data_IF_430582159953
#
_entry.id   IF_430582159953
#
_cell.length_a   1.000
_cell.length_b   1.000
_cell.length_c   1.000
_cell.angle_alpha   90.00
_cell.angle_beta   90.00
_cell.angle_gamma   90.00
#
_symmetry.space_group_name_H-M   'P 1'
#
loop_
_entity.id
_entity.type
_entity.pdbx_description
1 polymer ?
#
# COMPACT_ATOMS: atom_id res chain seq x y z
N UNK A 1 2.13 -18.95 -9.93
CA UNK A 1 1.99 -18.04 -10.40
C UNK A 1 1.74 -16.86 -10.43
N UNK A 2 2.24 -15.92 -10.78
CA UNK A 2 1.45 -14.52 -10.74
C UNK A 2 0.80 -13.77 -11.20
N UNK A 3 -0.41 -12.96 -10.28
CA UNK A 3 -1.63 -12.42 -10.70
C UNK A 3 -0.94 -10.91 -10.69
N UNK A 4 -1.21 -10.04 -11.94
CA UNK A 4 -0.29 -8.42 -12.27
C UNK A 4 -1.44 -7.80 -12.31
N UNK A 5 -1.55 -6.79 -11.65
CA UNK A 5 -2.58 -5.35 -12.09
C UNK A 5 -2.03 -4.55 -11.70
N UNK A 6 -2.36 -3.76 -12.32
CA UNK A 6 -2.04 -2.28 -12.73
C UNK A 6 -3.00 -1.31 -12.65
N UNK A 7 -2.90 -0.35 -12.12
CA UNK A 7 -3.78 0.80 -12.53
C UNK A 7 -2.44 2.27 -12.58
N UNK A 8 -2.31 2.79 -13.71
CA UNK A 8 -1.49 3.36 -14.05
C UNK A 8 -1.90 5.29 -14.38
N UNK A 9 -1.57 6.13 -14.72
CA UNK A 9 -2.03 7.33 -14.88
C UNK A 9 -0.84 8.31 -14.82
N UNK A 10 -0.93 9.55 -15.95
CA UNK A 10 0.41 10.35 -15.56
C UNK A 10 1.34 10.55 -14.28
N UNK A 11 0.72 10.92 -13.22
CA UNK A 11 0.86 11.12 -12.13
C UNK A 11 1.56 9.79 -11.18
N UNK A 12 0.78 9.07 -11.27
CA UNK A 12 0.72 7.59 -10.48
C UNK A 12 0.83 6.00 -11.18
N UNK A 13 1.38 5.50 -10.54
CA UNK A 13 0.74 3.75 -10.58
C UNK A 13 1.08 2.59 -10.05
N UNK A 14 0.16 1.82 -9.66
CA UNK A 14 -0.45 1.04 -8.75
C UNK A 14 0.09 -0.74 -9.33
N UNK A 15 0.72 -0.93 -8.93
CA UNK A 15 1.07 -2.25 -9.34
C UNK A 15 1.23 -3.41 -8.52
N UNK A 16 0.25 -4.43 -8.52
CA UNK A 16 -0.03 -5.56 -7.73
C UNK A 16 0.43 -6.79 -8.27
N UNK A 17 1.11 -7.63 -7.39
CA UNK A 17 1.75 -8.93 -8.00
C UNK A 17 1.30 -10.19 -7.00
N UNK A 18 0.80 -10.97 -6.80
CA UNK A 18 -0.06 -12.26 -6.24
C UNK A 18 0.89 -13.00 -6.55
N UNK A 19 1.67 -13.12 -5.60
CA UNK A 19 2.89 -14.76 -5.33
C UNK A 19 2.06 -16.34 -5.37
N UNK A 20 2.55 -17.14 -5.45
CA UNK A 20 1.89 -18.37 -5.08
C UNK A 20 1.69 -18.90 -3.44
N UNK A 21 2.48 -18.07 -2.97
CA UNK A 21 2.49 -18.49 -1.47
C UNK A 21 1.06 -17.78 -0.81
N UNK A 22 0.62 -16.78 -1.56
CA UNK A 22 -0.07 -15.34 -1.10
C UNK A 22 0.26 -14.54 -0.77
N UNK A 23 1.38 -14.06 -0.89
CA UNK A 23 1.33 -12.72 -0.30
C UNK A 23 1.74 -11.81 -1.72
N UNK A 24 0.70 -10.94 -1.09
CA UNK A 24 0.47 -10.07 -2.24
C UNK A 24 1.60 -8.48 -2.33
N UNK A 25 2.32 -8.26 -3.17
CA UNK A 25 2.78 -7.23 -3.22
C UNK A 25 2.77 -6.63 -4.10
N UNK A 26 2.34 -4.93 -3.51
CA UNK A 26 1.86 -3.87 -4.11
C UNK A 26 3.03 -2.80 -3.94
N UNK A 27 3.14 -1.93 -5.63
CA UNK A 27 4.12 -1.48 -5.57
C UNK A 27 3.96 0.15 -5.90
N UNK A 28 3.72 1.13 -5.18
CA UNK A 28 3.41 2.10 -5.30
C UNK A 28 4.62 3.24 -6.34
N UNK A 29 4.21 3.49 -7.41
CA UNK A 29 5.11 4.99 -8.14
C UNK A 29 4.69 6.26 -7.90
N UNK A 30 5.61 7.25 -7.83
CA UNK A 30 4.76 8.84 -8.28
C UNK A 30 4.40 9.21 -6.97
N UNK A 31 3.43 10.29 -7.20
CA UNK A 31 2.48 11.25 -6.61
C UNK A 31 1.44 10.50 -6.12
N UNK A 32 1.35 10.27 -4.04
CA UNK A 32 0.08 9.72 -3.87
C UNK A 32 -0.81 11.04 -2.91
N UNK A 33 -1.37 12.04 -4.06
CA UNK A 33 -2.16 12.46 -3.35
C UNK A 33 -3.56 12.77 -3.40
N UNK A 34 -4.26 13.79 -3.20
CA UNK A 34 -6.16 13.80 -2.37
C UNK A 34 -6.88 12.93 -4.03
N UNK A 35 -5.89 13.19 -5.10
CA UNK A 35 -6.91 12.96 -6.41
C UNK A 35 -6.61 10.84 -6.45
N UNK A 36 -5.73 10.57 -5.34
CA UNK A 36 -5.14 8.96 -5.46
C UNK A 36 -5.53 8.45 -4.69
N UNK A 37 -6.13 9.33 -3.60
CA UNK A 37 -6.39 8.45 -2.24
C UNK A 37 -7.43 7.40 -2.51
N UNK A 38 -8.76 7.38 -3.14
CA UNK A 38 -9.70 6.67 -3.01
C UNK A 38 -9.14 5.50 -3.84
N UNK A 39 -8.56 5.46 -5.03
CA UNK A 39 -7.58 4.67 -5.53
C UNK A 39 -6.98 3.65 -4.82
N UNK A 40 -5.93 4.43 -4.13
CA UNK A 40 -5.11 3.21 -3.14
C UNK A 40 -6.26 2.61 -2.49
N UNK A 41 -7.25 3.42 -1.34
CA UNK A 41 -7.79 2.84 -0.21
C UNK A 41 -8.46 1.38 -1.24
N UNK A 42 -9.12 1.99 -2.18
CA UNK A 42 -9.62 0.73 -2.66
C UNK A 42 -9.39 -0.53 -3.12
N UNK A 43 -7.67 -0.19 -3.65
CA UNK A 43 -6.63 -1.25 -4.33
C UNK A 43 -6.41 -1.98 -2.87
N UNK A 44 -6.01 -1.34 -2.10
CA UNK A 44 -5.61 -2.36 -0.34
C UNK A 44 -6.60 -2.94 0.43
N UNK A 45 -7.97 -2.33 -0.14
CA UNK A 45 -9.19 -3.15 0.81
C UNK A 45 -9.62 -3.81 0.08
N UNK A 46 -9.64 -3.82 -1.15
CA UNK A 46 -9.99 -5.15 -2.01
C UNK A 46 -8.90 -6.25 -2.05
N UNK A 47 -7.22 -6.18 -1.40
CA UNK A 47 -6.42 -7.07 -1.33
C UNK A 47 -7.06 -7.30 0.18
N UNK A 48 -7.10 -6.68 0.95
CA UNK A 48 -7.14 -7.68 2.40
C UNK A 48 -8.50 -8.33 2.58
N UNK A 49 -9.02 -8.24 1.50
CA UNK A 49 -10.23 -9.03 1.45
C UNK A 49 -10.47 -9.98 0.52
N UNK A 50 -9.37 -10.46 -0.32
CA UNK A 50 -9.48 -11.46 -0.85
C UNK A 50 -8.75 -12.84 -0.42
N UNK A 51 -9.41 -13.65 -0.26
CA UNK A 51 -9.29 -15.16 0.51
C UNK A 51 -7.69 -16.02 -0.21
N UNK A 52 -7.47 -15.39 -1.13
CA UNK A 52 -6.35 -15.92 -1.45
C UNK A 52 -5.15 -15.05 -1.26
N UNK A 53 -5.06 -14.08 -0.51
CA UNK A 53 -4.09 -13.33 -0.11
C UNK A 53 -4.06 -13.37 1.63
N UNK A 54 -2.79 -14.10 1.96
CA UNK A 54 -1.90 -14.52 3.18
C UNK A 54 -1.73 -13.08 3.85
N UNK A 55 -0.58 -11.93 3.08
CA UNK A 55 0.12 -11.16 3.20
C UNK A 55 0.16 -9.92 2.50
N UNK A 56 0.06 -8.52 2.70
CA UNK A 56 -0.23 -7.55 1.76
C UNK A 56 1.75 -7.11 2.36
N UNK A 57 2.56 -6.51 1.51
CA UNK A 57 3.28 -5.61 1.13
C UNK A 57 3.68 -4.75 0.80
N UNK A 58 2.97 -3.54 0.95
CA UNK A 58 3.32 -2.36 0.55
C UNK A 58 5.06 -1.88 0.18
N UNK A 59 5.23 -1.80 -1.23
CA UNK A 59 6.40 -1.04 -1.64
C UNK A 59 6.86 0.24 -1.97
N UNK A 60 6.90 1.09 -1.38
CA UNK A 60 7.05 2.73 -1.11
C UNK A 60 8.57 2.92 -2.02
N UNK A 61 9.15 1.82 -2.31
CA UNK A 61 10.47 2.43 -3.01
C UNK A 61 10.60 3.59 -4.12
N UNK A 62 9.04 3.45 -4.97
CA UNK A 62 9.41 4.65 -6.32
C UNK A 62 8.42 5.55 -6.11
N UNK A 63 7.84 5.63 -5.22
CA UNK A 63 6.85 6.68 -3.86
C UNK A 63 7.52 8.14 -3.91
N UNK A 64 6.94 9.04 -4.36
CA UNK A 64 8.15 10.00 -4.45
C UNK A 64 7.32 10.86 -3.43
N UNK A 65 6.11 10.99 -3.25
CA UNK A 65 5.08 11.79 -2.72
C UNK A 65 3.54 11.17 -2.08
N UNK A 66 3.81 11.87 -1.01
CA UNK A 66 2.60 10.80 0.34
C UNK A 66 1.83 12.09 0.55
N UNK A 67 0.86 12.79 0.83
CA UNK A 67 -0.19 13.55 1.24
C UNK A 67 -0.98 12.58 2.17
N UNK A 68 -2.13 13.41 3.13
CA UNK A 68 -2.54 12.83 4.01
C UNK A 68 -3.87 12.05 3.12
N UNK A 69 -4.40 12.34 2.29
CA UNK A 69 -5.51 11.34 1.41
C UNK A 69 -4.15 10.23 1.40
N UNK A 70 -3.23 10.10 0.85
CA UNK A 70 -2.01 8.77 0.63
C UNK A 70 -2.08 7.78 1.70
N UNK A 71 -1.51 8.84 2.77
CA UNK A 71 -1.57 7.91 4.27
C UNK A 71 -2.93 7.43 4.34
N UNK A 72 -4.28 8.40 4.27
CA UNK A 72 -5.33 7.60 4.62
C UNK A 72 -5.40 6.14 3.48
N UNK A 73 -5.32 6.28 2.72
CA UNK A 73 -5.43 4.70 1.96
C UNK A 73 -4.82 3.79 2.46
N UNK A 74 -3.46 4.36 2.85
CA UNK A 74 -2.63 3.29 3.75
C UNK A 74 -3.37 2.64 4.77
N UNK A 75 -3.43 3.37 5.60
CA UNK A 75 -4.42 3.06 6.75
C UNK A 75 -5.66 1.97 7.04
N UNK A 76 -6.34 2.52 6.03
CA UNK A 76 -7.92 1.87 5.41
C UNK A 76 -7.09 0.68 4.70
N UNK A 77 -5.96 0.16 4.15
CA UNK A 77 -6.06 -1.14 3.85
C UNK A 77 -5.25 -1.67 5.12
N UNK A 78 -4.61 -1.30 6.11
CA UNK A 78 -4.03 -1.75 7.38
C UNK A 78 -4.96 -2.29 7.96
N UNK A 79 -5.95 -1.29 8.62
CA UNK A 79 -7.53 -1.49 8.89
C UNK A 79 -8.20 -2.67 8.69
N UNK A 80 -8.25 -2.96 7.12
CA UNK A 80 -9.05 -3.96 6.49
C UNK A 80 -8.13 -5.52 7.19
N UNK A 81 -7.02 -5.33 7.07
CA UNK A 81 -6.05 -6.39 6.73
C UNK A 81 -6.57 -6.65 8.35
N UNK A 82 -6.43 -6.14 9.25
CA UNK A 82 -6.13 -6.17 11.31
C UNK A 82 -7.72 -7.09 11.16
N UNK A 83 -8.66 -6.60 10.68
CA UNK A 83 -10.17 -7.44 10.73
C UNK A 83 -10.09 -8.54 9.90
N UNK A 84 -9.57 -9.11 8.97
CA UNK A 84 -9.21 -10.27 8.45
C UNK A 84 -7.95 -11.05 9.18
N UNK A 85 -7.47 -10.60 10.27
CA UNK A 85 -6.29 -11.12 10.43
C UNK A 85 -4.98 -11.70 9.79
N UNK A 86 -5.17 -10.81 8.63
CA UNK A 86 -4.08 -10.77 7.64
C UNK A 86 -2.81 -9.72 7.69
N UNK A 87 -1.42 -10.00 7.65
CA UNK A 87 -0.54 -9.16 7.96
C UNK A 87 -0.64 -8.26 6.77
N UNK A 88 0.00 -6.84 7.22
CA UNK A 88 -0.01 -5.52 6.60
C UNK A 88 1.62 -4.76 6.87
N UNK A 89 2.31 -4.99 5.97
CA UNK A 89 3.60 -4.55 6.31
C UNK A 89 3.92 -3.30 5.33
N UNK A 90 4.54 -2.18 4.93
CA UNK A 90 4.89 -1.29 4.16
C UNK A 90 6.69 -1.31 4.73
N UNK A 91 7.18 -1.33 3.06
CA UNK A 91 8.47 -1.52 3.14
C UNK A 91 8.83 -0.83 2.06
N UNK A 92 10.50 -0.16 2.18
CA UNK A 92 11.44 1.21 0.93
C UNK A 92 10.73 2.31 1.48
N UNK A 93 10.32 2.61 2.58
CA UNK A 93 9.56 4.29 2.78
C UNK A 93 11.10 4.87 3.06
N UNK A 94 11.67 6.03 2.61
CA UNK A 94 12.41 7.03 2.66
C UNK A 94 11.98 8.51 2.42
N UNK A 95 12.36 9.37 2.11
CA UNK A 95 12.32 10.76 1.84
C UNK A 95 11.51 10.98 2.76
N UNK A 96 10.86 12.40 1.44
CA UNK A 96 9.72 12.50 2.30
C UNK A 96 8.31 11.80 2.70
N UNK A 97 8.74 10.58 2.37
CA UNK A 97 7.65 9.43 2.88
C UNK A 97 7.99 8.76 4.32
N UNK A 98 8.72 8.77 4.17
CA UNK A 98 9.70 7.81 5.54
C UNK A 98 9.30 9.19 6.78
N UNK A 99 9.45 10.35 6.35
CA UNK A 99 9.58 11.70 7.54
C UNK A 99 7.66 11.59 7.55
N UNK A 100 7.01 11.69 6.65
CA UNK A 100 5.75 11.75 6.81
C UNK A 100 4.86 10.61 7.51
N UNK A 101 5.39 9.20 7.45
CA UNK A 101 4.95 7.90 8.22
C UNK A 101 5.48 7.88 9.80
N UNK A 102 6.80 8.67 9.55
CA UNK A 102 7.58 8.70 11.11
C UNK A 102 6.37 9.88 12.25
N UNK A 103 6.16 11.19 11.43
CA UNK A 103 5.36 12.48 12.13
C UNK A 103 4.03 11.57 12.71
N UNK A 104 3.22 10.73 11.77
CA UNK A 104 2.04 10.28 12.21
C UNK A 104 1.75 8.92 12.86
N UNK A 105 3.44 8.62 13.05
CA UNK A 105 3.49 7.66 14.08
C UNK A 105 3.29 5.96 13.12
N UNK A 106 2.58 6.27 12.34
CA UNK A 106 2.44 4.80 11.06
C UNK A 106 3.69 4.35 10.67
N UNK A 107 4.71 4.53 10.75
CA UNK A 107 6.31 4.03 11.02
C UNK A 107 6.50 3.00 11.50
N UNK A 108 5.70 2.78 13.04
CA UNK A 108 5.87 1.84 13.91
C UNK A 108 4.79 0.56 13.73
N UNK A 109 3.78 1.20 13.19
CA UNK A 109 2.48 0.00 13.07
C UNK A 109 2.47 -0.08 11.79
N UNK A 110 3.24 0.45 10.66
CA UNK A 110 3.08 -0.39 9.24
C UNK A 110 4.14 -1.03 8.97
N UNK A 111 5.53 -1.29 9.54
CA UNK A 111 6.61 -1.70 9.70
C UNK A 111 7.03 -2.68 10.59
N UNK A 112 7.54 -4.05 9.67
CA UNK A 112 7.72 -4.90 10.50
C UNK A 112 8.79 -4.51 11.70
#
# INVERSE_FOLDING_TARGET
MLDICAVTTPHFEIVSQLASDGVLRVCLSGDFDMNVGAELSDTLVDAAGDPGVTRVVVDLDRTEFLDSHGVAGLVAGYEEAARADMRFTVVNAHGMVKRVLDITGLSEVLQD
#
